data_IF_079303715384
#
_entry.id   IF_079303715384
#
_cell.length_a   1.000
_cell.length_b   1.000
_cell.length_c   1.000
_cell.angle_alpha   90.00
_cell.angle_beta   90.00
_cell.angle_gamma   90.00
#
_symmetry.space_group_name_H-M   'P 1'
#
loop_
_entity.id
_entity.type
_entity.pdbx_description
1 polymer ?
#
# COMPACT_ATOMS: atom_id res chain seq x y z
N UNK A 1 22.21 31.99 -4.97
CA UNK A 1 22.00 30.73 -6.21
C UNK A 1 22.18 29.56 -5.21
N UNK A 2 20.95 29.41 -4.65
CA UNK A 2 20.80 28.45 -3.93
C UNK A 2 20.34 26.76 -4.86
N UNK A 3 21.07 26.32 -5.19
CA UNK A 3 21.16 24.78 -6.18
C UNK A 3 20.33 23.78 -4.98
N UNK A 4 19.13 24.11 -5.06
CA UNK A 4 18.32 22.59 -4.39
C UNK A 4 19.18 21.19 -5.19
N UNK A 5 19.63 20.83 -4.95
CA UNK A 5 19.57 19.25 -5.14
C UNK A 5 18.78 18.53 -5.05
N UNK A 6 17.76 18.19 -5.55
CA UNK A 6 16.52 17.64 -5.23
C UNK A 6 17.26 15.88 -5.04
N UNK A 7 17.14 15.45 -3.58
CA UNK A 7 17.12 13.97 -3.39
C UNK A 7 16.37 13.27 -4.20
N UNK A 8 17.26 12.32 -5.19
CA UNK A 8 16.93 11.01 -5.38
C UNK A 8 16.09 9.96 -4.64
N UNK A 9 14.57 10.08 -5.25
CA UNK A 9 13.85 9.18 -4.41
C UNK A 9 13.96 8.03 -4.87
N UNK A 10 14.77 7.31 -3.74
CA UNK A 10 15.04 5.95 -3.76
C UNK A 10 13.03 5.32 -3.38
N UNK A 11 12.34 4.54 -3.79
CA UNK A 11 11.35 3.92 -3.65
C UNK A 11 11.00 3.32 -1.70
N UNK A 12 9.82 4.40 -1.52
CA UNK A 12 9.99 3.78 -0.36
C UNK A 12 8.79 2.72 -0.08
N UNK A 13 9.28 1.90 0.97
CA UNK A 13 8.23 0.65 1.10
C UNK A 13 6.84 1.52 1.89
N UNK A 14 5.54 0.41 1.26
CA UNK A 14 4.51 1.06 2.40
C UNK A 14 4.62 0.91 3.38
N UNK A 15 3.65 2.13 3.71
CA UNK A 15 3.19 2.63 5.78
C UNK A 15 2.19 1.23 5.91
N UNK A 16 2.78 0.40 7.18
CA UNK A 16 1.95 0.17 8.45
C UNK A 16 1.35 1.10 9.25
N UNK A 17 -0.07 0.65 9.92
CA UNK A 17 -0.60 1.65 10.34
C UNK A 17 0.51 1.46 11.90
N UNK A 18 0.82 2.48 12.44
CA UNK A 18 1.48 2.40 13.82
C UNK A 18 0.13 2.28 15.11
N UNK A 19 0.20 2.05 16.18
CA UNK A 19 -0.84 1.62 17.02
C UNK A 19 -0.08 1.82 18.14
N UNK A 20 -0.49 3.02 19.19
CA UNK A 20 0.52 3.46 20.64
C UNK A 20 -0.20 2.65 21.24
N UNK A 21 1.01 2.03 22.01
CA UNK A 21 0.96 1.31 23.36
C UNK A 21 1.07 2.14 24.50
N UNK A 22 -0.46 2.28 24.89
CA UNK A 22 -0.60 2.70 26.56
C UNK A 22 0.38 2.15 27.79
N UNK A 23 1.51 2.66 28.41
CA UNK A 23 2.07 1.56 29.39
C UNK A 23 1.10 1.75 30.64
N UNK A 24 0.42 0.50 31.28
CA UNK A 24 0.47 0.28 32.80
C UNK A 24 1.37 0.31 33.53
N UNK A 25 2.07 1.44 34.24
CA UNK A 25 2.80 0.75 35.76
C UNK A 25 1.91 0.30 36.56
N UNK A 26 2.40 -0.90 37.37
CA UNK A 26 2.10 -1.54 38.32
C UNK A 26 2.80 -0.56 39.96
N UNK A 27 1.66 0.13 40.16
CA UNK A 27 1.95 0.54 41.85
C UNK A 27 1.58 -0.27 42.62
N UNK A 28 1.84 -0.25 43.77
CA UNK A 28 1.18 -0.64 45.03
C UNK A 28 1.77 -2.48 45.71
N UNK A 29 2.87 -1.91 46.37
CA UNK A 29 2.64 -3.48 47.81
C UNK A 29 2.72 -3.02 48.95
N UNK A 30 1.26 -3.01 49.74
CA UNK A 30 1.09 -3.10 50.60
C UNK A 30 0.70 -4.04 51.84
N UNK A 31 1.81 -3.91 52.87
CA UNK A 31 1.89 -4.79 53.57
C UNK A 31 0.72 -5.12 54.87
N UNK A 32 -0.53 -6.08 55.07
CA UNK A 32 -1.90 -6.27 55.53
C UNK A 32 -1.04 -7.74 56.70
N UNK A 33 -0.79 -7.00 57.81
CA UNK A 33 -0.74 -7.93 59.07
C UNK A 33 -2.48 -8.58 59.60
N UNK A 34 -2.23 -10.03 59.27
CA UNK A 34 -2.94 -10.36 61.13
C UNK A 34 -4.47 -10.04 60.99
N UNK A 35 -5.16 -11.37 61.05
CA UNK A 35 -6.25 -11.80 61.86
C UNK A 35 -6.66 -13.28 61.36
N UNK A 36 -6.82 -13.95 62.40
CA UNK A 36 -7.71 -15.45 62.28
C UNK A 36 -8.69 -15.44 62.75
N UNK A 37 -9.57 -16.18 61.81
CA UNK A 37 -11.06 -16.46 62.33
C UNK A 37 -10.65 -17.71 61.18
N UNK A 38 -10.99 -19.22 61.91
CA UNK A 38 -10.82 -20.33 61.89
C UNK A 38 -12.54 -20.60 61.54
N UNK A 39 -12.53 -20.17 59.94
CA UNK A 39 -13.83 -20.89 59.30
C UNK A 39 -13.74 -22.20 58.66
N UNK A 40 -14.34 -23.57 59.17
CA UNK A 40 -14.11 -24.86 58.84
C UNK A 40 -13.97 -24.60 57.32
N UNK A 41 -13.00 -25.16 56.83
CA UNK A 41 -12.62 -25.66 55.75
C UNK A 41 -14.42 -26.12 54.91
N UNK A 42 -15.14 -25.19 53.83
CA UNK A 42 -16.38 -25.75 53.13
C UNK A 42 -16.14 -26.69 52.45
N UNK A 43 -16.71 -28.08 51.93
CA UNK A 43 -16.46 -28.54 51.07
C UNK A 43 -15.75 -28.29 49.71
N UNK A 44 -14.74 -28.76 49.48
CA UNK A 44 -14.02 -27.73 48.40
C UNK A 44 -14.44 -28.34 46.88
N UNK A 45 -15.85 -27.68 46.72
CA UNK A 45 -16.22 -27.83 45.49
C UNK A 45 -15.08 -27.03 44.23
N UNK A 46 -14.08 -27.54 44.15
CA UNK A 46 -13.19 -27.61 43.17
C UNK A 46 -13.93 -28.86 42.00
N UNK A 47 -14.77 -28.55 41.33
CA UNK A 47 -15.27 -29.10 40.45
C UNK A 47 -14.19 -29.19 39.01
N UNK A 48 -13.45 -30.34 39.34
CA UNK A 48 -11.81 -30.91 38.52
C UNK A 48 -12.41 -30.67 37.13
N UNK A 49 -14.01 -30.71 37.04
CA UNK A 49 -14.11 -30.62 35.66
C UNK A 49 -14.66 -29.95 35.26
N UNK A 50 -14.95 -28.19 36.34
CA UNK A 50 -15.18 -27.07 35.58
C UNK A 50 -13.92 -26.19 35.54
N UNK A 51 -12.62 -26.79 36.30
CA UNK A 51 -11.38 -26.11 36.25
C UNK A 51 -10.81 -26.81 35.00
N UNK A 52 -10.56 -28.38 34.64
CA UNK A 52 -10.78 -28.50 33.44
C UNK A 52 -11.17 -28.34 32.50
N UNK A 53 -12.36 -27.82 31.69
CA UNK A 53 -13.16 -27.17 30.72
C UNK A 53 -12.49 -25.52 30.70
N UNK A 54 -12.58 -24.68 31.99
CA UNK A 54 -11.95 -23.54 31.82
C UNK A 54 -10.32 -23.90 31.07
N UNK A 55 -9.88 -24.76 31.58
CA UNK A 55 -7.94 -24.86 30.74
C UNK A 55 -8.31 -24.69 29.35
N UNK A 56 -8.98 -26.05 29.16
CA UNK A 56 -9.07 -26.82 27.58
C UNK A 56 -9.31 -25.39 26.68
N UNK A 57 -10.76 -24.54 27.47
CA UNK A 57 -10.99 -23.33 26.82
C UNK A 57 -9.97 -21.61 26.34
N UNK A 58 -9.18 -22.33 27.46
CA UNK A 58 -8.05 -21.43 27.63
C UNK A 58 -7.15 -21.82 26.27
N UNK A 59 -7.08 -22.86 26.43
CA UNK A 59 -6.05 -23.75 25.03
C UNK A 59 -6.65 -23.45 23.57
N UNK A 60 -8.04 -24.24 23.66
CA UNK A 60 -8.66 -23.36 22.51
C UNK A 60 -8.30 -21.94 21.79
N UNK A 61 -8.78 -21.29 22.87
CA UNK A 61 -8.87 -20.03 22.64
C UNK A 61 -7.20 -19.36 21.95
N UNK A 62 -5.93 -20.02 22.60
CA UNK A 62 -4.68 -19.32 22.87
C UNK A 62 -4.15 -20.16 21.28
N UNK A 63 -4.64 -21.19 21.01
CA UNK A 63 -4.40 -21.94 19.82
C UNK A 63 -5.33 -21.42 18.58
N UNK A 64 -6.14 -21.39 18.91
CA UNK A 64 -6.98 -20.18 17.72
C UNK A 64 -6.68 -18.69 17.25
N UNK A 65 -6.02 -18.33 18.63
CA UNK A 65 -5.45 -16.89 18.18
C UNK A 65 -4.41 -17.28 17.55
N UNK A 66 -3.34 -18.28 18.20
CA UNK A 66 -2.01 -18.48 17.22
C UNK A 66 -2.32 -18.63 15.79
N UNK A 67 -3.32 -19.34 15.45
CA UNK A 67 -3.51 -20.12 14.20
C UNK A 67 -3.96 -19.04 13.22
N UNK A 68 -4.52 -18.20 13.82
CA UNK A 68 -5.57 -17.02 12.92
C UNK A 68 -4.41 -16.02 13.23
N UNK A 69 -3.60 -15.50 13.98
CA UNK A 69 -2.56 -14.47 14.04
C UNK A 69 -1.39 -14.92 13.06
N UNK A 70 -1.24 -14.00 12.01
CA UNK A 70 -0.38 -13.88 10.99
C UNK A 70 0.92 -13.41 11.74
N UNK A 71 2.00 -13.90 11.48
CA UNK A 71 3.16 -13.16 12.12
C UNK A 71 3.60 -12.36 11.71
N UNK A 72 3.48 -11.23 12.66
CA UNK A 72 4.01 -9.78 11.93
C UNK A 72 5.12 -10.06 11.64
N UNK A 73 5.68 -9.81 10.66
CA UNK A 73 6.80 -9.80 9.72
C UNK A 73 7.34 -8.30 10.41
N UNK A 74 7.67 -8.18 11.58
CA UNK A 74 8.59 -7.15 11.88
C UNK A 74 9.39 -6.59 10.64
N UNK A 75 8.79 -6.26 9.26
CA UNK A 75 9.91 -5.61 8.44
C UNK A 75 11.48 -5.23 9.08
N UNK A 76 12.91 -5.87 9.32
CA UNK A 76 13.62 -5.82 9.74
C UNK A 76 13.94 -4.68 9.46
N UNK A 77 13.40 -2.99 9.86
CA UNK A 77 14.07 -1.85 9.26
C UNK A 77 15.00 -1.64 10.14
N UNK A 78 16.19 -2.10 9.69
CA UNK A 78 17.58 -2.70 9.78
C UNK A 78 17.52 -2.02 11.32
N UNK A 79 17.66 -2.35 12.30
CA UNK A 79 17.63 -2.50 13.96
C UNK A 79 17.57 -0.41 13.91
N UNK A 80 16.62 -0.01 14.37
CA UNK A 80 16.50 1.60 14.12
C UNK A 80 17.90 2.15 14.70
N UNK A 81 19.24 2.18 14.00
CA UNK A 81 20.08 2.47 14.78
C UNK A 81 20.55 2.98 16.37
N UNK A 82 20.44 2.79 17.42
CA UNK A 82 20.60 3.40 18.83
C UNK A 82 20.89 4.77 18.79
N UNK A 83 21.60 4.93 17.92
CA UNK A 83 21.75 6.48 17.35
C UNK A 83 20.81 7.44 16.91
N UNK A 84 20.16 6.76 16.29
CA UNK A 84 18.73 7.55 15.60
C UNK A 84 17.85 7.22 16.51
N UNK A 85 17.70 6.18 17.14
CA UNK A 85 16.26 6.36 18.01
C UNK A 85 16.83 7.66 19.59
N UNK A 86 18.24 7.97 19.86
CA UNK A 86 18.78 9.16 20.05
C UNK A 86 18.16 10.60 19.97
N UNK A 87 18.33 10.42 18.80
CA UNK A 87 18.35 11.29 17.93
C UNK A 87 16.97 12.07 17.77
N UNK A 88 16.21 10.89 17.79
CA UNK A 88 14.39 11.13 18.22
C UNK A 88 14.18 12.14 18.67
N UNK A 89 14.86 10.99 20.41
CA UNK A 89 14.29 11.07 21.67
C UNK A 89 14.76 13.02 22.10
N UNK A 90 15.89 12.75 21.52
CA UNK A 90 16.60 14.80 21.57
C UNK A 90 16.07 15.61 20.47
N UNK A 91 15.41 15.21 19.45
CA UNK A 91 14.68 15.75 18.55
C UNK A 91 13.12 16.28 19.19
N UNK A 92 12.28 15.22 19.62
CA UNK A 92 11.22 15.09 20.65
C UNK A 92 11.70 16.16 21.91
N UNK A 93 12.62 15.99 22.72
CA UNK A 93 12.63 16.78 23.53
C UNK A 93 12.82 18.22 22.88
N UNK A 94 13.70 18.64 22.24
CA UNK A 94 13.57 19.79 21.54
C UNK A 94 12.13 20.52 21.02
N UNK A 95 11.38 19.85 20.34
CA UNK A 95 10.07 19.99 20.03
C UNK A 95 9.35 20.38 21.02
N UNK A 96 9.21 19.86 21.92
CA UNK A 96 8.22 19.98 23.50
C UNK A 96 8.57 21.48 23.63
N UNK A 97 10.01 21.78 23.98
CA UNK A 97 10.92 22.75 24.92
C UNK A 97 10.37 24.00 23.75
N UNK A 98 10.46 23.39 22.65
CA UNK A 98 10.31 24.90 21.39
C UNK A 98 8.77 25.14 21.73
N UNK A 99 7.94 24.05 21.47
CA UNK A 99 6.00 24.55 21.39
C UNK A 99 5.99 25.18 22.89
N UNK A 100 6.93 24.70 23.89
CA UNK A 100 6.35 25.48 25.14
C UNK A 100 6.90 26.85 25.12
N UNK A 101 8.21 26.82 25.17
CA UNK A 101 8.28 28.35 25.52
C UNK A 101 8.50 29.26 24.22
N UNK A 102 7.96 28.83 22.87
CA UNK A 102 8.46 29.41 21.80
C UNK A 102 9.84 30.18 21.39
N UNK A 103 10.77 30.14 22.02
CA UNK A 103 12.30 30.59 22.36
C UNK A 103 13.09 30.28 20.84
N UNK A 104 13.77 30.80 19.76
CA UNK A 104 14.20 30.70 18.47
C UNK A 104 14.95 29.27 18.81
N UNK A 105 15.96 29.65 19.66
CA UNK A 105 17.24 28.97 20.30
C UNK A 105 17.02 27.20 19.96
N UNK A 106 15.45 26.63 20.48
CA UNK A 106 15.25 25.69 20.60
C UNK A 106 14.75 25.49 19.15
N UNK A 107 14.12 26.33 18.43
CA UNK A 107 13.73 26.13 17.45
C UNK A 107 15.39 25.52 15.76
N UNK A 108 16.40 26.01 16.40
CA UNK A 108 17.32 25.93 16.01
C UNK A 108 17.86 24.39 16.10
N UNK A 109 17.85 24.35 17.67
CA UNK A 109 18.04 22.92 18.06
C UNK A 109 17.05 21.62 17.30
N UNK A 110 16.03 21.91 16.88
CA UNK A 110 15.07 20.97 16.81
C UNK A 110 15.17 20.97 14.85
N UNK A 111 15.81 22.16 14.27
CA UNK A 111 16.09 22.48 13.01
C UNK A 111 17.44 20.89 12.70
N UNK A 112 18.27 21.53 13.49
CA UNK A 112 19.86 20.49 13.33
C UNK A 112 19.42 19.38 13.53
N UNK A 113 18.19 19.06 14.76
CA UNK A 113 18.65 17.94 14.83
C UNK A 113 17.59 16.89 13.93
N UNK A 114 16.71 17.48 13.15
CA UNK A 114 15.81 17.03 12.24
C UNK A 114 16.66 16.73 10.97
N UNK A 115 17.79 17.73 10.48
CA UNK A 115 18.71 17.15 9.84
C UNK A 115 19.76 16.66 9.91
N UNK A 116 20.02 16.03 11.13
CA UNK A 116 20.77 15.01 11.52
C UNK A 116 20.54 13.51 11.26
N UNK A 117 19.58 13.62 11.87
CA UNK A 117 18.28 12.33 11.16
C UNK A 117 18.80 12.13 9.78
N UNK A 118 17.70 12.84 9.14
CA UNK A 118 18.18 13.21 7.53
C UNK A 118 19.13 12.68 6.75
N UNK A 119 20.31 13.04 7.52
CA UNK A 119 21.59 12.87 6.94
C UNK A 119 21.96 11.33 7.53
N UNK A 120 21.56 10.81 8.82
CA UNK A 120 21.99 9.52 9.21
C UNK A 120 21.32 8.65 8.43
N UNK A 121 19.32 8.61 7.74
CA UNK A 121 19.09 7.34 7.27
C UNK A 121 19.38 8.14 5.97
N UNK A 122 19.61 9.05 5.52
CA UNK A 122 20.32 9.03 3.65
C UNK A 122 21.37 8.03 4.14
N UNK A 123 22.76 8.02 5.10
CA UNK A 123 24.14 7.37 4.68
C UNK A 123 23.59 5.97 5.49
N UNK A 124 22.50 5.01 6.14
CA UNK A 124 22.18 4.12 6.16
C UNK A 124 21.10 3.41 5.12
N UNK A 125 20.68 4.31 4.37
CA UNK A 125 20.02 3.64 2.70
C UNK A 125 20.80 3.59 1.86
N UNK A 126 22.22 4.57 1.83
CA UNK A 126 23.08 4.50 0.77
C UNK A 126 24.19 2.96 1.05
N UNK A 127 24.70 2.82 2.76
CA UNK A 127 25.54 1.74 2.78
C UNK A 127 24.72 0.59 2.41
N UNK A 128 23.07 0.22 2.82
CA UNK A 128 22.73 -0.56 3.00
C UNK A 128 22.52 -1.05 0.72
N UNK A 129 22.50 0.28 0.23
CA UNK A 129 22.63 0.10 -1.41
C UNK A 129 23.68 -0.45 -1.83
N UNK A 130 24.79 -0.04 -1.39
CA UNK A 130 26.21 -0.18 -1.53
C UNK A 130 26.47 -1.63 -1.39
N UNK A 131 25.88 -1.80 -0.30
CA UNK A 131 25.91 -3.60 -0.04
C UNK A 131 25.48 -4.27 -1.33
N UNK A 132 24.15 -3.89 -1.37
CA UNK A 132 23.09 -4.65 -2.10
C UNK A 132 23.85 -4.65 -3.72
N UNK A 133 25.06 -3.54 -3.74
CA UNK A 133 25.51 -3.86 -5.24
C UNK A 133 26.24 -4.79 -5.19
N UNK A 134 26.91 -4.66 -4.40
CA UNK A 134 28.31 -5.21 -4.01
C UNK A 134 28.03 -6.83 -4.09
N UNK A 135 26.36 -7.40 -3.95
CA UNK A 135 26.02 -8.96 -4.17
C UNK A 135 25.26 -8.91 -5.24
N UNK A 136 25.04 -8.14 -6.14
CA UNK A 136 25.04 -8.35 -6.87
C UNK A 136 25.97 -9.31 -8.36
N UNK A 137 25.03 -10.39 -9.19
CA UNK A 137 25.60 -11.36 -10.02
C UNK A 137 25.13 -11.07 -11.39
N UNK A 138 25.46 -11.60 -12.33
CA UNK A 138 25.22 -11.86 -13.52
C UNK A 138 24.63 -12.82 -13.94
N UNK A 139 24.80 -14.04 -13.00
CA UNK A 139 24.61 -15.39 -13.66
C UNK A 139 22.88 -15.35 -12.58
N UNK A 140 22.97 -14.77 -11.76
CA UNK A 140 21.39 -15.06 -11.27
C UNK A 140 20.41 -13.78 -11.49
N UNK A 141 20.65 -12.90 -12.88
CA UNK A 141 19.61 -12.30 -13.36
C UNK A 141 19.52 -11.17 -12.03
N UNK A 142 20.25 -11.00 -10.64
CA UNK A 142 19.69 -9.97 -9.79
C UNK A 142 20.17 -8.46 -10.79
N UNK A 143 21.64 -8.46 -11.38
CA UNK A 143 21.59 -7.39 -12.00
C UNK A 143 21.10 -6.74 -13.05
N UNK A 144 20.52 -7.42 -13.59
CA UNK A 144 19.60 -7.82 -14.95
C UNK A 144 17.77 -7.22 -14.12
N UNK A 145 17.48 -7.37 -13.47
CA UNK A 145 16.69 -6.80 -12.20
C UNK A 145 16.19 -5.37 -11.92
N UNK A 146 17.50 -5.26 -11.44
CA UNK A 146 18.61 -3.66 -10.85
C UNK A 146 18.43 -3.13 -12.22
N UNK A 147 19.17 -3.26 -13.51
CA UNK A 147 19.33 -2.40 -14.31
C UNK A 147 17.99 -2.18 -15.36
N UNK A 148 16.85 -3.42 -15.15
CA UNK A 148 15.52 -2.81 -15.49
C UNK A 148 14.78 -1.99 -14.64
N UNK A 149 14.94 -1.90 -13.38
CA UNK A 149 14.12 -1.26 -12.68
C UNK A 149 14.59 0.37 -12.53
N UNK A 150 16.26 0.72 -12.91
CA UNK A 150 16.03 1.82 -13.47
C UNK A 150 15.93 2.14 -14.48
N UNK A 151 15.40 0.94 -15.31
CA UNK A 151 14.85 1.94 -17.19
C UNK A 151 13.65 2.26 -17.03
N UNK A 152 13.00 1.48 -16.39
CA UNK A 152 11.47 1.57 -16.03
C UNK A 152 11.10 2.69 -15.96
N UNK A 153 10.86 3.68 -16.53
CA UNK A 153 10.13 4.80 -16.74
C UNK A 153 8.49 4.42 -16.01
N UNK A 154 8.42 5.23 -14.65
CA UNK A 154 7.02 4.74 -14.45
C UNK A 154 6.57 6.58 -14.30
N UNK A 155 6.01 6.64 -15.22
CA UNK A 155 5.07 7.97 -15.18
C UNK A 155 3.62 7.59 -14.68
N UNK A 156 2.71 8.07 -13.84
CA UNK A 156 1.69 8.34 -13.34
C UNK A 156 0.81 8.33 -14.51
N UNK A 157 -0.66 7.37 -14.38
CA UNK A 157 -1.20 7.76 -15.59
C UNK A 157 -1.80 8.68 -15.34
N UNK A 158 -1.75 9.54 -15.88
CA UNK A 158 -2.06 11.23 -16.21
C UNK A 158 -3.82 10.77 -15.87
N UNK A 159 -4.01 11.97 -15.31
CA UNK A 159 -6.07 12.17 -15.37
C UNK A 159 -6.79 12.33 -16.44
N UNK A 160 -7.46 11.63 -16.77
CA UNK A 160 -8.44 12.00 -17.56
C UNK A 160 -9.06 13.19 -18.03
N UNK A 161 -8.46 14.07 -18.98
CA UNK A 161 -9.57 15.37 -19.00
C UNK A 161 -10.08 15.40 -19.97
N UNK A 162 -11.05 15.90 -19.43
CA UNK A 162 -12.30 16.41 -20.87
C UNK A 162 -12.62 17.88 -21.03
N UNK A 163 -13.82 18.18 -21.68
CA UNK A 163 -13.55 19.83 -22.01
C UNK A 163 -14.40 20.63 -20.79
N UNK A 164 -14.82 19.80 -19.72
CA UNK A 164 -15.14 20.99 -18.30
C UNK A 164 -14.20 20.16 -17.15
N UNK A 165 -13.28 19.60 -17.51
CA UNK A 165 -11.87 19.02 -16.41
C UNK A 165 -12.01 17.64 -16.20
N UNK A 166 -11.26 17.26 -15.31
CA UNK A 166 -10.71 15.93 -14.79
C UNK A 166 -12.27 14.54 -14.79
N UNK A 167 -12.28 14.22 -15.57
CA UNK A 167 -13.21 13.00 -15.81
C UNK A 167 -13.09 12.02 -14.44
N UNK A 168 -13.93 12.18 -12.97
CA UNK A 168 -13.74 11.35 -12.04
C UNK A 168 -15.18 10.16 -12.20
N UNK A 169 -16.48 11.07 -12.62
CA UNK A 169 -17.39 9.80 -13.15
C UNK A 169 -16.98 9.15 -13.99
N UNK A 170 -17.80 7.78 -13.78
CA UNK A 170 -17.33 6.55 -15.05
C UNK A 170 -18.81 7.00 -16.19
N UNK A 171 -19.38 7.75 -15.69
CA UNK A 171 -20.32 8.58 -17.24
C UNK A 171 -19.32 9.76 -17.59
N UNK A 172 -18.77 10.21 -16.88
CA UNK A 172 -17.52 11.48 -17.43
C UNK A 172 -16.47 10.91 -18.07
N UNK A 173 -16.22 9.71 -17.57
CA UNK A 173 -14.90 8.92 -18.50
C UNK A 173 -14.90 8.79 -20.06
N UNK A 174 -16.27 8.11 -19.82
CA UNK A 174 -17.06 7.22 -21.31
C UNK A 174 -17.56 8.55 -22.10
N UNK A 175 -18.09 9.45 -22.09
CA UNK A 175 -18.51 10.75 -22.60
C UNK A 175 -16.78 11.27 -23.07
N UNK A 176 -15.71 11.74 -22.06
CA UNK A 176 -14.56 12.40 -22.73
C UNK A 176 -14.15 10.86 -23.95
N UNK A 177 -13.85 10.24 -23.49
CA UNK A 177 -13.38 8.40 -24.55
C UNK A 177 -14.40 9.04 -25.45
N UNK A 178 -15.81 8.50 -25.65
CA UNK A 178 -16.31 8.71 -26.75
C UNK A 178 -16.09 10.05 -27.62
N UNK A 179 -16.51 11.10 -27.14
CA UNK A 179 -15.93 12.61 -28.08
C UNK A 179 -14.29 12.58 -28.00
N UNK A 180 -13.55 11.64 -27.50
CA UNK A 180 -12.43 11.97 -28.30
C UNK A 180 -11.92 10.71 -29.46
N UNK A 181 -13.06 9.53 -29.44
CA UNK A 181 -12.75 8.72 -30.16
C UNK A 181 -13.66 9.37 -31.73
N UNK A 182 -15.27 9.94 -31.48
CA UNK A 182 -15.56 10.69 -32.23
C UNK A 182 -14.58 11.80 -33.37
N UNK A 183 -13.72 12.44 -32.31
CA UNK A 183 -12.90 13.41 -32.92
C UNK A 183 -11.76 12.65 -33.95
N UNK A 184 -11.53 11.62 -33.80
CA UNK A 184 -10.64 10.27 -34.60
C UNK A 184 -11.15 9.90 -35.69
N UNK A 185 -12.28 9.46 -35.35
CA UNK A 185 -12.74 8.60 -36.27
C UNK A 185 -13.66 9.87 -37.85
N UNK A 186 -13.45 11.14 -37.37
CA UNK A 186 -14.05 11.59 -38.96
C UNK A 186 -13.41 11.09 -40.55
N UNK A 187 -14.62 11.17 -41.53
CA UNK A 187 -13.83 10.85 -42.65
C UNK A 187 -12.79 12.12 -42.91
N UNK A 188 -11.77 11.53 -43.21
CA UNK A 188 -10.61 12.42 -43.85
C UNK A 188 -11.35 13.10 -45.36
N UNK A 189 -10.81 14.52 -45.57
CA UNK A 189 -11.14 15.06 -47.27
C UNK A 189 -10.85 14.57 -48.43
N UNK A 190 -10.18 13.20 -48.00
CA UNK A 190 -9.90 12.71 -49.38
C UNK A 190 -10.76 11.53 -49.75
N UNK A 191 -11.88 12.65 -50.62
CA UNK A 191 -12.68 12.05 -51.67
C UNK A 191 -11.65 11.58 -53.35
N UNK A 192 -11.89 9.75 -53.14
CA UNK A 192 -12.18 9.34 -54.66
C UNK A 192 -13.14 8.70 -54.95
N UNK A 193 -13.94 9.25 -55.76
CA UNK A 193 -15.65 9.06 -56.22
C UNK A 193 -15.56 7.56 -56.65
N UNK A 194 -14.08 7.08 -57.64
CA UNK A 194 -13.98 5.69 -58.16
C UNK A 194 -13.46 4.78 -57.18
N UNK A 195 -13.04 4.57 -55.89
CA UNK A 195 -12.74 4.19 -54.91
C UNK A 195 -14.49 3.92 -54.15
N UNK A 196 -15.09 5.39 -53.99
CA UNK A 196 -16.46 5.02 -53.40
C UNK A 196 -17.14 4.01 -54.25
N UNK A 197 -17.73 4.59 -55.56
CA UNK A 197 -17.81 3.35 -56.53
C UNK A 197 -17.77 2.30 -56.54
N UNK A 198 -16.48 1.58 -56.32
CA UNK A 198 -16.61 0.24 -56.11
C UNK A 198 -16.65 -0.35 -54.73
N UNK A 199 -16.17 0.29 -53.32
CA UNK A 199 -16.67 -0.05 -52.10
C UNK A 199 -18.54 -0.21 -52.31
N UNK A 200 -19.08 1.02 -52.62
CA UNK A 200 -20.50 1.06 -52.39
C UNK A 200 -20.81 -0.60 -53.50
N UNK A 201 -20.15 -0.75 -54.37
CA UNK A 201 -20.99 -1.90 -54.76
C UNK A 201 -20.53 -3.15 -54.69
N UNK A 202 -19.19 -3.38 -53.85
CA UNK A 202 -19.04 -4.84 -53.06
C UNK A 202 -19.93 -4.86 -51.91
N UNK A 203 -20.13 -3.70 -51.02
CA UNK A 203 -20.92 -3.90 -50.06
C UNK A 203 -22.50 -4.06 -50.45
N UNK A 204 -23.10 -3.90 -51.64
CA UNK A 204 -24.19 -3.88 -51.96
C UNK A 204 -24.07 -5.28 -51.92
N UNK A 205 -23.54 -5.70 -53.00
CA UNK A 205 -23.68 -7.58 -53.50
C UNK A 205 -23.25 -8.49 -52.42
N UNK A 206 -22.50 -7.96 -51.17
CA UNK A 206 -22.48 -8.09 -50.07
C UNK A 206 -23.93 -8.65 -49.49
N UNK A 207 -24.47 -7.73 -49.11
CA UNK A 207 -26.13 -7.53 -48.41
C UNK A 207 -26.86 -7.92 -49.19
N UNK A 208 -26.97 -8.27 -50.59
CA UNK A 208 -27.95 -8.91 -51.44
C UNK A 208 -27.78 -10.25 -51.09
N UNK A 209 -26.55 -10.87 -51.49
CA UNK A 209 -26.23 -12.26 -50.67
C UNK A 209 -26.69 -12.92 -49.70
N UNK A 210 -26.77 -12.20 -48.64
CA UNK A 210 -26.98 -12.38 -47.41
C UNK A 210 -28.54 -12.26 -47.28
N UNK A 211 -29.57 -11.58 -47.85
CA UNK A 211 -30.90 -11.91 -47.57
C UNK A 211 -31.05 -13.04 -48.08
N UNK A 212 -30.63 -13.88 -49.76
CA UNK A 212 -31.23 -15.01 -50.21
C UNK A 212 -30.98 -16.25 -49.18
N UNK A 213 -29.85 -16.22 -48.08
CA UNK A 213 -29.95 -17.29 -46.81
C UNK A 213 -30.93 -17.86 -45.77
N UNK A 214 -32.38 -17.05 -45.64
CA UNK A 214 -33.33 -17.13 -44.60
C UNK A 214 -34.25 -17.70 -45.06
N UNK A 215 -34.10 -19.30 -46.05
CA UNK A 215 -35.39 -19.97 -46.31
C UNK A 215 -34.99 -21.41 -45.40
N UNK A 216 -34.17 -21.76 -44.77
CA UNK A 216 -34.14 -23.13 -44.38
C UNK A 216 -35.48 -23.48 -43.16
N UNK A 217 -36.51 -23.53 -43.46
CA UNK A 217 -37.73 -23.59 -42.58
C UNK A 217 -37.12 -25.53 -42.60
N UNK A 218 -37.28 -25.49 -40.72
CA UNK A 218 -36.33 -26.93 -40.50
C UNK A 218 -37.92 -27.84 -40.81
N UNK A 219 -37.98 -29.21 -41.27
CA UNK A 219 -38.88 -29.90 -41.28
C UNK A 219 -39.80 -29.95 -40.27
N UNK A 220 -41.12 -30.24 -39.89
CA UNK A 220 -41.66 -30.49 -39.01
C UNK A 220 -41.19 -32.21 -39.13
N UNK A 221 -41.76 -32.49 -37.76
CA UNK A 221 -41.54 -34.49 -37.32
C UNK A 221 -42.81 -34.43 -37.06
N UNK A 222 -43.52 -35.51 -37.89
CA UNK A 222 -44.67 -36.26 -37.64
C UNK A 222 -44.76 -37.24 -36.50
N UNK A 223 -46.08 -37.24 -35.89
CA UNK A 223 -46.59 -37.56 -34.19
C UNK A 223 -46.48 -38.97 -34.55
#
# INVERSE_FOLDING_TARGET
MASSTECPLFPKPRKGVEATLVALTPSDQEPFLVASIYAPPGPNYRNLGADLDVSNLTDEILNAHASASRPFYHTEQPYVQGELKELFKERNKARKTWQHTRHPQHKTELNRLQNAIKRKIYHYRQQAWEDNLSTLNAEDNSLWGIAKAFRKKTSPICALNGPTGIALSDTNKTEVIAHSLEKQFHLNGIHNPRKDEIITSVVDAYMDSNINNTDIIPPHSPI
#
